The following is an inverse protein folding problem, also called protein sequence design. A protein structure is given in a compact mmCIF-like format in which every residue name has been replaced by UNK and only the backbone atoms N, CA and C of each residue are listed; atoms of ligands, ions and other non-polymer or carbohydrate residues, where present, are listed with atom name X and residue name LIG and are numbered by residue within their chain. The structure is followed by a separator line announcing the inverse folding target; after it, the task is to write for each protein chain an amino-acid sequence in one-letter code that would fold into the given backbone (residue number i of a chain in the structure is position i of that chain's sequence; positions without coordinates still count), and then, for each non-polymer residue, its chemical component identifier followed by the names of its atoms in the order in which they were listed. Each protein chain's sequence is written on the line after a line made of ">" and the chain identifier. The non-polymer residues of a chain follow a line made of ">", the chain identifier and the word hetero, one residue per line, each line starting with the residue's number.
data_IF_821031052068
#
_entry.id   IF_821031052068
#
_cell.length_a   1.000
_cell.length_b   1.000
_cell.length_c   1.000
_cell.angle_alpha   90.00
_cell.angle_beta   90.00
_cell.angle_gamma   90.00
#
_symmetry.space_group_name_H-M   'P 1'
#
loop_
_entity.id
_entity.type
_entity.pdbx_description
1 polymer ?
#
# COMPACT_ATOMS: atom_id res chain seq x y z
N UNK A 1 24.56 -39.70 5.81
CA UNK A 1 23.55 -38.69 6.04
C UNK A 1 23.81 -36.75 6.20
N UNK A 2 23.55 -36.19 5.02
CA UNK A 2 23.29 -34.93 5.41
C UNK A 2 22.70 -34.65 6.26
N UNK A 3 22.48 -34.03 7.92
CA UNK A 3 21.21 -33.63 8.52
C UNK A 3 20.86 -32.32 7.45
N UNK A 4 19.44 -32.73 7.40
CA UNK A 4 18.50 -31.07 6.38
C UNK A 4 18.69 -29.93 7.64
N UNK A 5 19.58 -29.26 6.96
CA UNK A 5 19.54 -27.75 8.45
C UNK A 5 18.03 -27.33 8.26
N UNK A 6 16.99 -26.97 9.20
CA UNK A 6 16.09 -26.67 9.19
C UNK A 6 16.16 -25.00 8.86
N UNK A 7 15.40 -24.54 7.70
CA UNK A 7 15.73 -22.98 7.40
C UNK A 7 15.12 -22.38 8.42
N UNK A 8 15.78 -21.14 8.26
CA UNK A 8 15.69 -19.84 9.31
C UNK A 8 14.55 -19.48 9.14
N UNK A 9 14.01 -18.51 10.07
CA UNK A 9 12.62 -18.18 10.29
C UNK A 9 12.40 -16.87 9.07
N UNK A 10 13.32 -16.04 8.55
CA UNK A 10 14.05 -15.07 7.64
C UNK A 10 13.86 -15.90 6.22
N UNK A 11 14.24 -17.13 5.98
CA UNK A 11 13.89 -17.53 5.03
C UNK A 11 12.75 -17.89 4.60
N UNK A 12 11.85 -18.57 5.74
CA UNK A 12 10.82 -19.10 5.51
C UNK A 12 9.99 -17.46 5.01
N UNK A 13 9.38 -16.68 6.27
CA UNK A 13 9.26 -15.30 5.64
C UNK A 13 9.37 -14.53 4.03
N UNK A 14 10.50 -14.52 3.76
CA UNK A 14 10.58 -14.16 2.41
C UNK A 14 10.16 -14.91 1.86
N UNK A 15 10.10 -16.38 1.77
CA UNK A 15 8.79 -17.52 1.00
C UNK A 15 7.90 -17.45 0.90
N UNK A 16 7.22 -16.84 2.27
CA UNK A 16 5.91 -16.93 1.94
C UNK A 16 5.48 -15.43 1.52
N UNK A 17 6.41 -14.48 1.86
CA UNK A 17 6.48 -12.96 0.80
C UNK A 17 6.18 -13.69 -0.54
N UNK A 18 7.47 -13.93 -0.91
CA UNK A 18 7.28 -14.13 -2.15
C UNK A 18 6.16 -15.37 -2.69
N UNK A 19 5.30 -16.07 -2.39
CA UNK A 19 4.29 -16.88 -2.79
C UNK A 19 3.25 -16.20 -2.99
N UNK A 20 3.22 -15.35 -1.40
CA UNK A 20 1.46 -14.64 -2.06
C UNK A 20 1.36 -13.55 -2.48
N UNK A 21 2.74 -13.09 -2.86
CA UNK A 21 2.64 -11.73 -4.25
C UNK A 21 2.16 -12.55 -5.62
N UNK A 22 2.85 -14.01 -5.44
CA UNK A 22 3.21 -14.30 -6.98
C UNK A 22 1.33 -15.00 -7.22
N UNK A 23 1.09 -15.29 -6.06
CA UNK A 23 -0.68 -15.55 -6.26
C UNK A 23 -1.17 -14.72 -6.53
N UNK A 24 -1.27 -13.51 -5.95
CA UNK A 24 -1.57 -12.18 -6.12
C UNK A 24 -1.93 -11.67 -7.62
N UNK A 25 -0.39 -11.91 -8.06
CA UNK A 25 -0.49 -10.97 -9.46
C UNK A 25 -1.15 -12.32 -10.25
N UNK A 26 -1.05 -13.58 -9.69
CA UNK A 26 -1.55 -14.60 -10.96
C UNK A 26 -3.32 -14.63 -10.97
N UNK A 27 -3.87 -13.92 -10.03
CA UNK A 27 -5.33 -14.09 -10.07
C UNK A 27 -5.51 -12.51 -10.26
N UNK A 28 -5.29 -12.03 -10.18
CA UNK A 28 -4.99 -10.25 -11.23
C UNK A 28 -5.14 -10.76 -12.97
N UNK A 29 -3.97 -11.56 -13.41
CA UNK A 29 -3.64 -11.93 -14.47
C UNK A 29 -4.96 -13.00 -14.67
N UNK A 30 -6.07 -13.97 -13.91
CA UNK A 30 -7.46 -14.55 -14.80
C UNK A 30 -8.13 -13.47 -14.64
N UNK A 31 -8.39 -12.05 -14.01
CA UNK A 31 -9.08 -11.65 -13.51
C UNK A 31 -10.15 -11.60 -12.68
N UNK A 32 -9.41 -12.48 -11.90
CA UNK A 32 -9.87 -12.85 -10.43
C UNK A 32 -10.28 -12.53 -8.87
N UNK A 33 -9.27 -11.40 -8.83
CA UNK A 33 -8.77 -10.49 -7.81
C UNK A 33 -8.68 -8.95 -8.46
N UNK A 34 -9.10 -8.01 -7.68
CA UNK A 34 -8.64 -6.72 -8.09
C UNK A 34 -7.65 -5.80 -7.81
N UNK A 35 -6.64 -4.81 -8.35
CA UNK A 35 -5.58 -4.83 -7.53
C UNK A 35 -5.69 -4.03 -6.49
N UNK A 36 -4.71 -4.12 -5.33
CA UNK A 36 -4.60 -2.90 -4.49
C UNK A 36 -3.57 -2.12 -4.00
N UNK A 37 -2.63 -2.17 -5.01
CA UNK A 37 -1.45 -1.54 -4.80
C UNK A 37 -1.22 -0.87 -6.30
N UNK A 38 -0.29 0.17 -6.47
CA UNK A 38 0.01 0.75 -7.66
C UNK A 38 0.82 -0.22 -8.43
N UNK A 39 1.58 -1.00 -7.57
CA UNK A 39 2.33 -2.19 -8.44
C UNK A 39 1.27 -3.26 -9.22
N UNK A 40 0.63 -3.29 -8.75
CA UNK A 40 -0.27 -4.49 -8.94
C UNK A 40 -1.15 -3.95 -10.04
N UNK A 41 -1.82 -2.62 -9.79
CA UNK A 41 -2.02 -1.81 -11.22
C UNK A 41 -1.31 -1.35 -12.73
N UNK A 42 -0.05 -1.42 -12.04
CA UNK A 42 1.14 -1.55 -13.26
C UNK A 42 1.40 -2.86 -13.73
N UNK A 43 1.24 -4.10 -12.78
CA UNK A 43 1.26 -5.52 -13.66
C UNK A 43 0.20 -5.65 -14.54
N UNK A 44 -1.02 -5.00 -14.26
CA UNK A 44 -2.37 -5.52 -15.02
C UNK A 44 -2.20 -4.53 -16.63
N UNK A 45 -2.10 -3.23 -16.27
CA UNK A 45 -1.75 -2.55 -17.34
C UNK A 45 -0.58 -3.15 -18.23
N UNK A 46 0.62 -3.60 -18.01
CA UNK A 46 1.40 -4.32 -19.01
C UNK A 46 1.01 -5.62 -19.33
N UNK A 47 0.19 -6.12 -18.83
CA UNK A 47 -0.88 -7.37 -19.15
C UNK A 47 -1.77 -7.13 -20.22
N UNK A 48 -2.17 -6.04 -20.13
CA UNK A 48 -3.39 -5.62 -20.89
C UNK A 48 -3.04 -4.84 -22.51
N UNK A 49 -1.78 -4.48 -21.84
CA UNK A 49 -1.24 -3.51 -23.75
C UNK A 49 -0.09 -5.00 -24.46
N UNK A 50 0.66 -5.85 -23.53
CA UNK A 50 1.41 -6.25 -24.09
C UNK A 50 1.17 -7.86 -24.34
N UNK A 51 -0.24 -8.60 -23.69
CA UNK A 51 -0.55 -9.79 -23.68
C UNK A 51 0.61 -10.35 -22.62
N UNK A 52 1.70 -10.37 -22.45
CA UNK A 52 2.09 -11.37 -21.66
C UNK A 52 3.04 -10.24 -20.78
N UNK A 53 3.16 -10.69 -19.53
CA UNK A 53 4.25 -10.06 -18.31
C UNK A 53 5.21 -11.34 -17.51
N UNK A 54 6.21 -10.70 -17.37
CA UNK A 54 6.92 -11.55 -16.44
C UNK A 54 6.75 -11.34 -15.00
N UNK A 55 5.79 -12.20 -14.38
CA UNK A 55 6.09 -12.16 -12.85
C UNK A 55 7.04 -11.71 -11.90
N UNK A 56 8.13 -11.89 -12.19
CA UNK A 56 9.46 -12.09 -11.13
C UNK A 56 9.59 -10.17 -11.17
N UNK A 57 9.50 -9.07 -12.43
CA UNK A 57 9.44 -7.80 -12.25
C UNK A 57 8.65 -7.39 -11.61
N UNK A 58 7.64 -7.88 -11.06
CA UNK A 58 6.57 -7.23 -10.00
C UNK A 58 6.42 -8.16 -8.76
N UNK A 59 7.65 -8.92 -8.30
CA UNK A 59 7.28 -9.28 -7.48
C UNK A 59 8.92 -8.21 -6.41
N UNK A 60 8.31 -7.89 -5.33
CA UNK A 60 9.42 -6.88 -4.65
C UNK A 60 9.75 -7.96 -3.24
N UNK A 61 11.48 -7.13 -2.53
CA UNK A 61 11.02 -7.78 -1.64
C UNK A 61 10.33 -7.71 -0.12
N UNK A 62 10.83 -8.02 1.23
CA UNK A 62 9.35 -7.88 2.03
C UNK A 62 9.57 -6.47 2.59
N UNK A 63 11.07 -5.87 2.64
CA UNK A 63 10.96 -4.54 2.97
C UNK A 63 10.40 -3.66 2.26
N UNK A 64 10.24 -3.90 0.99
CA UNK A 64 9.51 -3.09 -0.07
C UNK A 64 7.98 -3.32 0.06
N UNK A 65 7.55 -4.47 0.17
CA UNK A 65 5.91 -4.52 0.04
C UNK A 65 5.48 -4.32 1.44
N UNK A 66 6.32 -4.20 2.73
CA UNK A 66 5.50 -3.57 3.95
C UNK A 66 5.76 -2.06 3.48
N UNK A 67 6.71 -1.65 2.94
CA UNK A 67 6.17 0.31 2.78
C UNK A 67 5.00 0.31 2.04
N UNK A 68 5.21 -0.58 0.63
CA UNK A 68 3.24 -0.12 0.13
C UNK A 68 2.07 -0.43 0.77
N UNK A 69 2.08 -1.87 1.51
CA UNK A 69 1.13 -1.86 2.84
C UNK A 69 1.66 -0.63 4.25
N UNK A 70 2.04 -0.30 4.60
CA UNK A 70 2.06 1.15 5.07
C UNK A 70 1.74 2.44 4.46
N UNK A 71 2.01 2.70 2.97
CA UNK A 71 0.96 3.82 2.19
C UNK A 71 -0.40 3.14 2.13
N UNK A 72 -0.72 2.28 1.81
CA UNK A 72 -2.24 1.76 1.41
C UNK A 72 -2.94 2.34 2.78
N UNK A 73 -2.44 1.58 4.07
CA UNK A 73 -3.06 2.21 5.35
C UNK A 73 -3.17 3.85 5.62
N UNK A 74 -2.12 4.33 5.15
CA UNK A 74 -1.80 5.89 5.48
C UNK A 74 -3.26 6.46 4.48
N UNK A 75 -3.20 6.25 3.25
CA UNK A 75 -4.66 6.11 2.46
C UNK A 75 -6.13 6.13 2.91
N UNK A 76 -5.95 5.10 3.69
CA UNK A 76 -7.50 4.23 4.28
C UNK A 76 -7.53 4.83 5.46
N UNK A 77 -6.74 5.77 6.38
CA UNK A 77 -6.45 6.48 7.49
C UNK A 77 -7.25 8.13 6.82
N UNK A 78 -6.57 8.43 5.54
CA UNK A 78 -6.91 10.15 5.73
C UNK A 78 -8.13 10.04 5.07
N UNK A 79 -8.68 8.76 4.04
CA UNK A 79 -9.67 8.61 3.69
C UNK A 79 -11.05 9.04 3.95
N UNK A 80 -10.87 8.09 5.67
CA UNK A 80 -11.99 8.85 6.88
C UNK A 80 -12.04 10.06 7.80
N UNK A 81 -10.68 10.44 7.28
CA UNK A 81 -10.75 11.85 8.56
C UNK A 81 -11.22 13.35 7.16
N UNK A 82 -11.41 13.03 5.76
CA UNK A 82 -11.85 13.30 4.82
C UNK A 82 -13.57 13.90 4.80
N UNK A 83 -14.06 12.62 5.57
CA UNK A 83 -15.24 12.79 5.84
C UNK A 83 -15.91 12.99 6.79
N UNK A 84 -15.61 13.58 7.69
CA UNK A 84 -16.29 14.87 8.63
C UNK A 84 -15.80 15.92 8.89
N UNK A 85 -15.01 16.68 8.05
CA UNK A 85 -14.48 17.51 7.68
C UNK A 85 -15.49 19.02 7.42
N UNK A 86 -16.10 18.46 6.51
CA UNK A 86 -17.65 19.75 6.49
C UNK A 86 -18.55 19.57 7.30
N UNK A 87 -19.26 21.08 7.71
CA UNK A 87 -20.17 21.53 8.82
C UNK A 87 -19.95 20.98 10.23
N UNK A 88 -19.15 21.81 10.60
CA UNK A 88 -19.34 22.31 12.21
C UNK A 88 -18.55 24.00 12.30
N UNK A 89 -19.81 24.42 11.47
CA UNK A 89 -19.93 26.01 13.05
C UNK A 89 -19.47 27.18 12.09
N UNK A 90 -20.01 27.75 10.73
CA UNK A 90 -20.95 28.95 10.61
C UNK A 90 -21.57 29.31 11.93
N UNK A 91 -20.72 30.41 13.15
CA UNK A 91 -21.63 31.20 13.59
C UNK A 91 -20.15 32.29 13.78
N UNK A 92 -20.65 33.15 13.43
CA UNK A 92 -20.61 34.51 13.45
C UNK A 92 -19.80 35.22 14.28
N UNK A 93 -19.24 36.61 13.80
CA UNK A 93 -19.04 37.75 14.78
C UNK A 93 -18.06 38.02 15.40
N UNK A 94 -16.70 38.54 15.13
CA UNK A 94 -16.78 39.81 15.35
C UNK A 94 -15.65 39.82 17.24
N UNK A 95 -14.16 39.93 16.92
CA UNK A 95 -13.81 41.36 18.30
C UNK A 95 -12.35 41.33 17.71
N UNK A 96 -11.87 42.45 18.25
CA UNK A 96 -10.59 43.33 17.52
C UNK A 96 -9.26 42.54 17.83
N UNK A 97 -8.33 42.78 16.83
CA UNK A 97 -6.71 42.61 17.16
C UNK A 97 -6.44 43.36 18.50
N UNK A 98 -5.74 42.25 19.57
CA UNK A 98 -4.78 42.99 20.56
C UNK A 98 -3.84 43.19 20.46
N UNK A 99 -3.52 44.66 19.97
CA UNK A 99 -1.82 45.67 20.36
C UNK A 99 -1.45 44.79 21.20
N UNK A 100 0.18 44.99 20.78
CA UNK A 100 1.53 44.74 21.97
C UNK A 100 1.82 45.90 22.95
N UNK A 101 2.31 45.81 23.52
CA UNK A 101 3.11 46.80 24.91
C UNK A 101 4.45 46.24 24.92
N UNK A 102 5.30 47.36 25.30
CA UNK A 102 7.08 47.62 24.48
C UNK A 102 7.77 47.09 25.64
N UNK A 103 8.89 46.86 25.60
CA UNK A 103 10.06 46.58 26.70
C UNK A 103 10.15 47.46 26.71
#
# INVERSE_FOLDING_TARGET
>A
MIARRRPSRRRLDRVLAHTIQRVRLEGIARGEIEPLSFRELCFQWHLEDRGSVRFADFIVSWPLLKAEMLEIRIEEISGDEAMTGEFAGLRSSGRKPKSRPPA
#
